data_IF_346312555189
#
_entry.id   IF_346312555189
#
_cell.length_a   1.000
_cell.length_b   1.000
_cell.length_c   1.000
_cell.angle_alpha   90.00
_cell.angle_beta   90.00
_cell.angle_gamma   90.00
#
_symmetry.space_group_name_H-M   'P 1'
#
loop_
_entity.id
_entity.type
_entity.pdbx_description
1 polymer ?
#
# COMPACT_ATOMS: atom_id res chain seq x y z
N UNK A 1 56.58 6.21 -13.74
CA UNK A 1 55.62 5.85 -14.44
C UNK A 1 54.61 5.25 -13.68
N UNK A 2 53.64 6.57 -14.51
CA UNK A 2 52.27 6.06 -13.55
C UNK A 2 51.19 5.30 -13.89
N UNK A 3 50.23 5.33 -12.82
CA UNK A 3 49.01 4.28 -13.12
C UNK A 3 48.81 2.94 -13.12
N UNK A 4 48.14 2.26 -12.05
CA UNK A 4 46.78 2.97 -11.79
C UNK A 4 46.39 1.70 -10.53
N UNK A 5 45.67 2.07 -9.55
CA UNK A 5 44.76 0.75 -8.85
C UNK A 5 43.63 0.29 -9.17
N UNK A 6 43.33 -0.88 -9.40
CA UNK A 6 42.15 -1.77 -10.35
C UNK A 6 41.03 -1.31 -9.45
N UNK A 7 40.28 0.22 -9.38
CA UNK A 7 38.73 -0.22 -9.68
C UNK A 7 38.00 -0.38 -10.12
N UNK A 8 37.58 -1.41 -9.69
CA UNK A 8 35.86 -1.97 -10.13
C UNK A 8 35.28 -1.92 -11.82
N UNK A 9 34.95 -3.24 -11.93
CA UNK A 9 33.20 -2.90 -12.00
C UNK A 9 32.49 -4.31 -12.36
N UNK A 10 32.08 -5.01 -11.80
CA UNK A 10 30.42 -5.09 -11.90
C UNK A 10 30.67 -6.74 -12.38
N UNK A 11 30.56 -7.97 -11.45
CA UNK A 11 29.95 -8.60 -11.38
C UNK A 11 29.16 -9.39 -10.47
N UNK A 12 28.12 -7.97 -9.70
CA UNK A 12 27.07 -8.38 -8.82
C UNK A 12 25.71 -8.88 -9.64
N UNK A 13 25.53 -9.96 -10.53
CA UNK A 13 24.94 -10.58 -11.33
C UNK A 13 24.90 -12.24 -10.59
N UNK A 14 23.96 -12.86 -9.58
CA UNK A 14 22.74 -12.70 -9.43
C UNK A 14 22.51 -12.76 -8.45
N UNK A 15 21.96 -12.29 -7.40
CA UNK A 15 20.65 -12.80 -5.74
C UNK A 15 19.48 -12.53 -7.04
N UNK A 16 18.96 -13.95 -7.70
CA UNK A 16 18.26 -14.94 -8.72
C UNK A 16 17.03 -13.84 -7.79
N UNK A 17 16.49 -13.12 -8.45
CA UNK A 17 15.35 -11.66 -8.45
C UNK A 17 14.15 -12.79 -7.71
N UNK A 18 14.04 -13.55 -6.79
CA UNK A 18 12.73 -14.23 -6.60
C UNK A 18 11.47 -13.49 -6.49
N UNK A 19 10.56 -13.62 -7.30
CA UNK A 19 9.00 -13.04 -7.50
C UNK A 19 9.03 -11.93 -8.62
N UNK A 20 8.40 -10.58 -8.79
CA UNK A 20 8.13 -9.65 -9.86
C UNK A 20 8.65 -8.80 -9.47
N UNK A 21 9.27 -8.34 -10.48
CA UNK A 21 10.08 -7.13 -10.61
C UNK A 21 9.51 -5.82 -11.16
N UNK A 22 10.02 -4.89 -9.97
CA UNK A 22 9.02 -3.46 -9.89
C UNK A 22 8.44 -3.24 -11.15
N UNK A 23 9.35 -3.35 -12.47
CA UNK A 23 9.39 -3.03 -13.68
C UNK A 23 7.91 -3.58 -14.68
N UNK A 24 7.97 -4.68 -14.31
CA UNK A 24 6.69 -5.94 -14.54
C UNK A 24 5.45 -5.46 -13.84
N UNK A 25 5.57 -4.84 -12.51
CA UNK A 25 4.53 -4.49 -11.52
C UNK A 25 3.90 -3.15 -12.64
N UNK A 26 4.51 -2.37 -12.59
CA UNK A 26 4.63 -1.47 -13.31
C UNK A 26 3.88 -1.77 -14.65
N UNK A 27 4.14 -2.07 -15.83
CA UNK A 27 3.64 -2.49 -16.96
C UNK A 27 2.37 -3.44 -16.66
N UNK A 28 1.99 -4.56 -15.70
CA UNK A 28 1.19 -4.89 -15.03
C UNK A 28 -0.38 -3.59 -15.04
N UNK A 29 0.14 -2.76 -14.00
CA UNK A 29 -0.70 -1.63 -13.20
C UNK A 29 -1.04 -1.13 -14.49
N UNK A 30 -0.55 -0.55 -15.37
CA UNK A 30 -0.91 0.43 -16.81
C UNK A 30 -1.44 -0.31 -17.72
N UNK A 31 -1.74 -1.81 -17.76
CA UNK A 31 -2.08 -2.57 -18.87
C UNK A 31 -3.78 -2.70 -18.38
N UNK A 32 -4.25 -1.55 -19.37
CA UNK A 32 -5.42 -1.78 -18.91
C UNK A 32 -6.23 -2.43 -19.46
N UNK A 33 -5.84 -3.35 -20.52
CA UNK A 33 -7.02 -3.71 -21.22
C UNK A 33 -6.38 -5.87 -20.72
N UNK A 34 -5.66 -5.93 -20.01
CA UNK A 34 -5.01 -6.81 -19.29
C UNK A 34 -6.41 -6.61 -17.45
N UNK A 35 -6.25 -5.53 -16.88
CA UNK A 35 -7.02 -5.01 -16.34
C UNK A 35 -8.52 -5.42 -16.45
N UNK A 36 -8.87 -4.95 -17.78
CA UNK A 36 -10.68 -5.47 -17.81
C UNK A 36 -10.52 -6.90 -18.16
N UNK A 37 -9.70 -7.70 -18.51
CA UNK A 37 -9.83 -9.14 -18.98
C UNK A 37 -10.09 -9.91 -16.84
N UNK A 38 -9.31 -8.99 -16.11
CA UNK A 38 -8.46 -9.78 -15.07
C UNK A 38 -9.66 -8.80 -14.03
N UNK A 39 -10.49 -8.38 -14.21
CA UNK A 39 -12.07 -7.95 -13.73
C UNK A 39 -12.75 -9.06 -13.57
N UNK A 40 -12.84 -9.10 -14.70
CA UNK A 40 -13.66 -10.58 -15.45
C UNK A 40 -14.08 -11.48 -14.79
N UNK A 41 -12.35 -12.20 -15.06
CA UNK A 41 -12.22 -13.21 -14.67
C UNK A 41 -12.17 -13.83 -13.19
N UNK A 42 -11.54 -12.25 -12.10
CA UNK A 42 -11.40 -12.65 -10.80
C UNK A 42 -12.31 -12.25 -10.33
N UNK A 43 -13.51 -11.44 -11.02
CA UNK A 43 -14.80 -11.24 -9.52
C UNK A 43 -14.25 -9.93 -8.89
N UNK A 44 -13.64 -9.16 -9.59
CA UNK A 44 -12.73 -7.85 -8.54
C UNK A 44 -12.96 -6.57 -9.36
N UNK A 45 -13.11 -5.88 -8.97
CA UNK A 45 -13.03 -4.05 -9.40
C UNK A 45 -11.70 -3.77 -9.91
N UNK A 46 -10.66 -4.28 -9.98
CA UNK A 46 -9.63 -4.10 -10.32
C UNK A 46 -9.25 -3.34 -11.51
N UNK A 47 -10.03 -3.07 -12.88
CA UNK A 47 -10.23 -2.13 -13.95
C UNK A 47 -10.53 -0.64 -12.96
N UNK A 48 -11.80 -0.73 -12.41
CA UNK A 48 -12.52 0.63 -11.94
C UNK A 48 -12.09 1.09 -10.61
N UNK A 49 -11.34 -0.39 -9.55
CA UNK A 49 -10.74 0.48 -8.56
C UNK A 49 -9.33 0.63 -8.27
N UNK A 50 -8.48 2.07 -8.37
CA UNK A 50 -7.13 2.03 -8.75
C UNK A 50 -6.75 1.58 -6.98
N UNK A 51 -7.38 1.15 -5.91
CA UNK A 51 -7.32 0.90 -4.22
C UNK A 51 -7.07 -0.23 -4.51
N UNK A 52 -7.84 -1.23 -4.92
CA UNK A 52 -8.22 -2.82 -5.08
C UNK A 52 -6.97 -3.24 -5.86
N UNK A 53 -6.88 -2.23 -7.24
CA UNK A 53 -5.41 -2.80 -8.08
C UNK A 53 -4.11 -2.85 -7.74
N UNK A 54 -4.20 -1.58 -6.93
CA UNK A 54 -2.62 -1.54 -5.78
C UNK A 54 -2.64 -2.61 -5.38
N UNK A 55 -3.60 -2.57 -4.60
CA UNK A 55 -3.44 -3.98 -3.16
C UNK A 55 -3.64 -5.24 -3.58
N UNK A 56 -3.52 -5.21 -4.92
CA UNK A 56 -3.85 -6.58 -5.67
C UNK A 56 -2.50 -7.18 -6.07
N UNK A 57 -1.56 -5.97 -6.92
CA UNK A 57 -0.29 -6.36 -7.35
C UNK A 57 0.86 -6.19 -6.03
N UNK A 58 0.51 -5.58 -4.75
CA UNK A 58 1.38 -5.99 -4.34
C UNK A 58 1.59 -7.30 -3.43
N UNK A 59 0.26 -7.62 -3.58
CA UNK A 59 -0.10 -8.71 -2.75
C UNK A 59 0.32 -10.07 -3.61
N UNK A 60 0.37 -9.73 -5.05
CA UNK A 60 1.06 -10.67 -5.99
C UNK A 60 2.51 -10.54 -5.60
N UNK A 61 3.69 -9.71 -5.63
CA UNK A 61 4.90 -9.37 -5.54
C UNK A 61 4.87 -10.24 -4.05
N UNK A 62 3.74 -9.72 -2.64
CA UNK A 62 4.39 -10.71 -1.62
C UNK A 62 4.19 -11.95 -2.16
N UNK A 63 3.38 -12.33 -2.45
CA UNK A 63 3.00 -13.72 -2.86
C UNK A 63 3.72 -14.88 -3.74
N UNK A 64 4.59 -14.10 -5.23
CA UNK A 64 5.08 -14.97 -5.68
C UNK A 64 6.83 -14.57 -4.68
N UNK A 65 7.16 -14.21 -3.59
CA UNK A 65 8.22 -13.82 -3.07
C UNK A 65 7.98 -15.07 -1.99
N UNK A 66 6.75 -14.94 -1.07
CA UNK A 66 6.45 -16.37 0.03
C UNK A 66 6.93 -17.66 -0.74
N UNK A 67 6.39 -17.61 -2.00
CA UNK A 67 6.13 -19.57 -2.36
C UNK A 67 7.45 -19.22 -3.60
N UNK A 68 8.79 -18.46 -3.78
CA UNK A 68 9.87 -18.99 -4.38
C UNK A 68 9.56 -19.02 -6.01
N UNK A 69 8.22 -18.06 -6.54
CA UNK A 69 7.83 -18.56 -7.54
C UNK A 69 8.95 -17.50 -8.53
N UNK A 70 9.85 -17.77 -9.03
CA UNK A 70 9.93 -16.39 -9.97
C UNK A 70 9.27 -16.56 -11.72
N UNK A 71 9.50 -15.20 -12.04
CA UNK A 71 8.26 -14.42 -13.19
C UNK A 71 9.66 -13.78 -14.09
N UNK A 72 9.25 -14.47 -15.49
CA UNK A 72 10.26 -14.16 -16.14
C UNK A 72 9.79 -13.17 -17.31
N UNK A 73 8.61 -12.87 -17.53
CA UNK A 73 8.34 -11.72 -18.59
C UNK A 73 7.10 -10.84 -17.91
N UNK A 74 6.26 -10.14 -18.70
CA UNK A 74 5.07 -10.30 -18.77
C UNK A 74 3.90 -11.09 -19.00
N UNK A 75 3.94 -11.49 -20.11
CA UNK A 75 2.98 -12.84 -20.47
C UNK A 75 2.76 -13.63 -19.25
N UNK A 76 4.02 -14.45 -18.85
CA UNK A 76 3.87 -15.52 -17.38
C UNK A 76 3.49 -14.88 -16.62
N UNK A 77 3.90 -13.09 -15.99
CA UNK A 77 2.95 -12.40 -14.89
C UNK A 77 1.61 -12.33 -14.97
N UNK A 78 1.33 -12.11 -16.46
CA UNK A 78 -0.43 -12.35 -16.81
C UNK A 78 -0.71 -13.37 -16.50
N UNK A 79 -0.68 -14.52 -16.85
CA UNK A 79 -1.12 -15.79 -17.13
C UNK A 79 -0.73 -16.34 -15.59
N UNK A 80 0.11 -15.95 -14.83
CA UNK A 80 -0.02 -16.44 -13.46
C UNK A 80 -0.98 -16.06 -12.55
N UNK A 81 -0.66 -14.45 -12.42
CA UNK A 81 -1.84 -13.88 -12.26
C UNK A 81 -3.82 -14.21 -11.82
N UNK A 82 -3.59 -14.45 -13.11
CA UNK A 82 -5.02 -15.11 -13.99
C UNK A 82 -5.10 -15.91 -13.38
N UNK A 83 -4.36 -16.94 -13.27
CA UNK A 83 -4.88 -18.07 -12.46
C UNK A 83 -4.89 -18.07 -10.98
N UNK A 84 -3.82 -17.29 -10.11
CA UNK A 84 -4.02 -17.37 -8.72
C UNK A 84 -5.42 -16.60 -8.25
N UNK A 85 -6.29 -15.99 -9.91
CA UNK A 85 -7.02 -14.89 -9.50
C UNK A 85 -8.86 -15.75 -9.79
N UNK A 86 -8.48 -16.96 -10.23
CA UNK A 86 -9.79 -17.30 -10.28
C UNK A 86 -10.60 -17.77 -9.62
N UNK A 87 -12.39 -17.89 -9.75
CA UNK A 87 -13.01 -18.03 -8.70
C UNK A 87 -12.90 -19.25 -7.65
N UNK A 88 -13.39 -19.26 -6.79
CA UNK A 88 -13.26 -20.19 -6.09
C UNK A 88 -11.95 -20.81 -5.72
N UNK A 89 -10.63 -20.24 -6.28
CA UNK A 89 -9.73 -20.26 -5.87
C UNK A 89 -8.80 -20.07 -4.27
N UNK A 90 -8.08 -20.76 -3.75
CA UNK A 90 -7.69 -21.07 -2.24
C UNK A 90 -6.95 -19.44 -1.90
N UNK A 91 -5.97 -19.17 -3.17
CA UNK A 91 -5.06 -18.24 -3.46
C UNK A 91 -6.20 -16.50 -3.36
N UNK A 92 -7.25 -16.64 -4.17
CA UNK A 92 -8.14 -15.61 -4.44
C UNK A 92 -8.62 -14.96 -2.84
N UNK A 93 -8.98 -16.26 -2.24
CA UNK A 93 -9.42 -16.13 -0.95
C UNK A 93 -8.40 -15.49 0.31
N UNK A 94 -7.25 -16.25 -0.20
CA UNK A 94 -5.86 -15.71 0.59
C UNK A 94 -5.88 -13.72 0.23
N UNK A 95 -5.80 -13.47 -0.74
CA UNK A 95 -6.23 -12.26 -1.56
C UNK A 95 -7.19 -11.47 -1.03
N UNK A 96 -8.71 -11.93 -0.92
CA UNK A 96 -9.63 -11.68 0.15
C UNK A 96 -9.42 -11.28 1.43
N UNK A 97 -8.58 -12.05 2.09
CA UNK A 97 -8.28 -11.74 3.38
C UNK A 97 -7.40 -10.52 3.51
N UNK A 98 -6.26 -10.83 2.89
CA UNK A 98 -5.66 -9.58 2.49
C UNK A 98 -5.96 -8.27 2.48
N UNK A 99 -6.93 -8.21 1.69
CA UNK A 99 -7.95 -6.90 1.39
C UNK A 99 -8.33 -6.46 3.05
N UNK A 100 -9.36 -7.68 3.37
CA UNK A 100 -9.90 -7.20 4.25
C UNK A 100 -9.12 -6.83 5.39
N UNK A 101 -7.73 -7.21 5.66
CA UNK A 101 -7.01 -7.09 6.81
C UNK A 101 -6.67 -5.21 6.38
N UNK A 102 -5.88 -4.91 5.26
CA UNK A 102 -5.84 -3.74 5.20
C UNK A 102 -7.45 -2.46 5.31
N UNK A 103 -8.65 -3.42 5.05
CA UNK A 103 -9.42 -1.82 4.98
C UNK A 103 -9.89 -1.91 6.76
N UNK A 104 -9.83 -3.12 7.48
CA UNK A 104 -9.39 -3.01 8.63
C UNK A 104 -8.74 -2.20 9.93
N UNK A 105 -7.78 -2.04 8.83
CA UNK A 105 -6.49 -1.35 9.47
C UNK A 105 -6.42 0.37 9.11
N UNK A 106 -7.10 0.66 8.02
CA UNK A 106 -7.61 2.13 7.13
C UNK A 106 -8.98 2.48 8.12
N UNK A 107 -9.64 1.77 8.53
CA UNK A 107 -11.04 2.06 9.65
C UNK A 107 -10.79 2.52 10.74
N UNK A 108 -9.66 1.31 11.65
CA UNK A 108 -9.29 1.39 12.72
C UNK A 108 -8.47 3.08 12.99
N UNK A 109 -7.64 3.56 11.72
CA UNK A 109 -6.92 4.70 11.51
C UNK A 109 -7.97 6.00 11.94
N UNK A 110 -9.17 5.69 11.03
CA UNK A 110 -10.10 6.60 11.05
C UNK A 110 -11.03 7.01 12.37
N UNK A 111 -11.35 5.92 12.97
CA UNK A 111 -11.89 6.29 14.28
C UNK A 111 -11.07 7.10 15.26
N UNK A 112 -9.63 6.33 15.69
CA UNK A 112 -8.42 7.29 16.31
C UNK A 112 -8.22 8.48 16.12
N UNK A 113 -8.29 8.98 14.65
CA UNK A 113 -8.08 10.62 14.18
C UNK A 113 -9.36 11.00 14.72
N UNK A 114 -10.67 10.65 14.85
CA UNK A 114 -12.02 11.27 14.94
C UNK A 114 -12.32 11.50 16.20
N UNK A 115 -11.93 10.66 17.12
CA UNK A 115 -11.22 10.89 18.64
C UNK A 115 -10.55 11.90 19.41
N UNK A 116 -9.05 11.92 18.29
CA UNK A 116 -8.38 13.11 18.98
C UNK A 116 -8.83 14.28 18.34
N UNK A 117 -9.90 14.75 16.80
CA UNK A 117 -9.99 16.00 16.92
C UNK A 117 -11.74 16.13 17.51
N UNK A 118 -12.39 15.15 18.08
CA UNK A 118 -13.31 15.59 19.04
C UNK A 118 -13.15 16.13 20.14
N UNK A 119 -11.83 15.96 21.04
CA UNK A 119 -11.17 16.06 22.29
C UNK A 119 -10.71 17.13 22.20
N UNK A 120 -10.05 17.72 20.61
CA UNK A 120 -9.44 19.09 20.83
C UNK A 120 -10.26 20.66 20.90
N UNK A 121 -12.14 19.86 20.48
CA UNK A 121 -12.49 21.52 20.40
C UNK A 121 -13.18 21.58 22.00
N UNK A 122 -12.80 20.71 22.47
CA UNK A 122 -13.65 20.47 23.95
C UNK A 122 -13.04 21.73 25.09
N UNK A 123 -11.81 22.50 25.12
CA UNK A 123 -11.91 22.94 26.49
C UNK A 123 -11.06 24.65 25.87
N UNK A 124 -12.20 25.78 25.33
CA UNK A 124 -11.41 27.37 25.26
C UNK A 124 -12.43 27.53 26.88
N UNK A 125 -12.24 27.46 27.87
CA UNK A 125 -12.34 28.43 28.87
C UNK A 125 -11.85 29.92 29.04
N UNK A 126 -12.93 30.39 28.40
CA UNK A 126 -12.42 31.60 28.53
C UNK A 126 -13.13 32.41 29.95
N UNK A 127 -11.91 32.27 30.56
CA UNK A 127 -11.54 33.03 32.37
C UNK A 127 -11.81 34.80 31.49
N UNK A 128 -13.13 35.65 31.34
CA UNK A 128 -13.05 36.79 31.84
C UNK A 128 -12.86 36.93 33.47
N UNK A 129 -11.79 37.39 33.15
CA UNK A 129 -11.52 38.61 35.01
C UNK A 129 -12.16 39.51 34.78
N UNK A 130 -12.88 39.60 35.34
CA UNK A 130 -13.46 41.10 35.76
C UNK A 130 -12.85 41.99 36.28
N UNK A 131 -12.43 43.16 35.76
CA UNK A 131 -11.98 44.57 36.71
C UNK A 131 -12.87 44.97 38.01
N UNK A 132 -12.01 45.00 39.10
CA UNK A 132 -12.68 45.90 40.01
C UNK A 132 -11.54 46.48 40.44
N UNK A 133 -11.90 47.61 40.48
CA UNK A 133 -10.90 48.42 41.06
C UNK A 133 -11.52 48.63 42.32
N UNK A 134 -10.96 48.76 43.66
CA UNK A 134 -11.55 49.16 44.74
C UNK A 134 -10.34 50.49 45.40
N UNK A 135 -10.49 51.67 45.50
CA UNK A 135 -10.08 52.47 45.99
C UNK A 135 -10.27 52.29 47.52
N UNK A 136 -8.68 52.27 48.46
CA UNK A 136 -9.05 52.20 49.51
C UNK A 136 -8.08 53.73 49.78
N UNK A 137 -8.33 54.79 50.54
CA UNK A 137 -7.47 56.00 50.90
C UNK A 137 -7.27 55.71 52.13
N UNK A 138 -6.15 56.23 53.11
CA UNK A 138 -5.41 56.09 54.16
C UNK A 138 -5.57 57.49 54.56
N UNK A 139 -5.85 57.82 55.62
CA UNK A 139 -5.92 59.65 55.94
C UNK A 139 -4.36 59.91 57.13
#
# INVERSE_FOLDING_TARGET
>A
MQHQPEHASETQFSRVEMGVTRNLLSQLYQDNDYMTSLERIANLAVRTNFVVRRNLLFWFQLYCQSHAKRIKDNADAKDYLANLMRPGSKTRAQFMAYQNKLYSIEWAKRQAQKEQNGSDSGFSKHSNGRSSGLLIVSA
#
